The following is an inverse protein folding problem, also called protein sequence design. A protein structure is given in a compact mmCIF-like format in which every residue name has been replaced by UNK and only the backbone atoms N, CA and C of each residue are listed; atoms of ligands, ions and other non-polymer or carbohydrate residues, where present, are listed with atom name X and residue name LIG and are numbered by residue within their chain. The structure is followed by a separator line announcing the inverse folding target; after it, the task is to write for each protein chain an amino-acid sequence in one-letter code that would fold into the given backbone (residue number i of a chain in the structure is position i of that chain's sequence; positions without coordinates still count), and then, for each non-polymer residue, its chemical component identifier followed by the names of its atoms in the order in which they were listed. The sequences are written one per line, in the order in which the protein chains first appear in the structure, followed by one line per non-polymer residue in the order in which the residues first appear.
data_IF_340857479547
#
_entry.id   IF_340857479547
#
_cell.length_a   1.000
_cell.length_b   1.000
_cell.length_c   1.000
_cell.angle_alpha   90.00
_cell.angle_beta   90.00
_cell.angle_gamma   90.00
#
_symmetry.space_group_name_H-M   'P 1'
#
loop_
_entity.id
_entity.type
_entity.pdbx_description
1 polymer ?
#
# COMPACT_ATOMS: atom_id res chain seq x y z
N UNK A 1 62.22 -0.24 -28.06
CA UNK A 1 62.67 -0.86 -26.77
C UNK A 1 61.24 -0.54 -25.83
N UNK A 2 61.73 0.60 -25.14
CA UNK A 2 60.57 0.78 -24.27
C UNK A 2 59.28 0.39 -23.91
N UNK A 3 58.51 1.15 -25.03
CA UNK A 3 57.06 1.25 -25.70
C UNK A 3 56.55 -0.10 -25.95
N UNK A 4 57.55 -1.00 -25.89
CA UNK A 4 57.10 -2.19 -26.60
C UNK A 4 56.61 -3.08 -24.76
N UNK A 5 58.19 -3.07 -24.61
CA UNK A 5 57.54 -3.38 -22.99
C UNK A 5 56.41 -2.98 -22.26
N UNK A 6 56.33 -1.78 -21.96
CA UNK A 6 55.23 -1.53 -21.86
C UNK A 6 53.84 -1.92 -22.03
N UNK A 7 53.64 -2.12 -23.30
CA UNK A 7 52.63 -2.75 -24.56
C UNK A 7 52.10 -4.22 -23.83
N UNK A 8 53.67 -5.20 -23.65
CA UNK A 8 53.83 -6.35 -22.86
C UNK A 8 53.33 -6.62 -21.42
N UNK A 9 53.50 -5.74 -20.50
CA UNK A 9 53.75 -5.41 -19.43
C UNK A 9 51.83 -5.00 -18.98
N UNK A 10 50.99 -4.31 -20.41
CA UNK A 10 49.71 -4.47 -20.25
C UNK A 10 49.15 -5.31 -20.76
N UNK A 11 49.47 -5.85 -21.28
CA UNK A 11 48.64 -7.35 -22.18
C UNK A 11 48.55 -7.96 -20.93
N UNK A 12 49.62 -8.35 -20.25
CA UNK A 12 49.76 -9.59 -19.27
C UNK A 12 48.91 -8.98 -17.74
N UNK A 13 48.65 -7.92 -17.46
CA UNK A 13 48.45 -7.79 -16.84
C UNK A 13 46.88 -7.65 -16.45
N UNK A 14 46.22 -7.75 -18.10
CA UNK A 14 44.90 -7.52 -18.40
C UNK A 14 44.59 -8.64 -18.11
N UNK A 15 44.99 -9.71 -18.65
CA UNK A 15 44.95 -11.13 -19.10
C UNK A 15 44.92 -11.86 -17.59
N UNK A 16 45.75 -11.19 -16.83
CA UNK A 16 45.66 -12.02 -15.34
C UNK A 16 44.57 -11.58 -14.89
N UNK A 17 43.69 -10.39 -14.60
CA UNK A 17 42.53 -9.58 -14.21
C UNK A 17 41.50 -10.35 -14.97
N UNK A 18 41.31 -10.84 -16.34
CA UNK A 18 40.54 -11.49 -16.95
C UNK A 18 40.22 -12.90 -16.34
N UNK A 19 41.00 -13.75 -16.23
CA UNK A 19 41.35 -15.05 -15.41
C UNK A 19 41.16 -14.90 -13.99
N UNK A 20 41.35 -13.82 -13.40
CA UNK A 20 40.92 -14.27 -11.97
C UNK A 20 38.97 -13.20 -11.71
N UNK A 21 38.72 -12.01 -12.58
CA UNK A 21 37.24 -12.28 -12.87
C UNK A 21 36.72 -13.60 -12.94
N UNK A 22 37.52 -14.27 -14.12
CA UNK A 22 36.44 -15.63 -14.62
C UNK A 22 36.27 -16.52 -13.28
N UNK A 23 37.43 -16.79 -12.60
CA UNK A 23 37.37 -17.91 -11.55
C UNK A 23 36.41 -17.47 -10.42
N UNK A 24 35.94 -16.50 -10.13
CA UNK A 24 35.25 -15.71 -9.14
C UNK A 24 33.67 -15.88 -9.64
N UNK A 25 33.58 -15.36 -10.63
CA UNK A 25 32.30 -15.82 -11.67
C UNK A 25 32.08 -17.55 -11.30
N UNK A 26 32.82 -18.18 -11.53
CA UNK A 26 32.88 -19.87 -11.45
C UNK A 26 32.55 -19.78 -10.20
N UNK A 27 33.16 -19.62 -9.32
CA UNK A 27 32.25 -19.49 -7.68
C UNK A 27 31.25 -19.13 -7.11
N UNK A 28 31.24 -17.55 -7.46
CA UNK A 28 29.29 -17.47 -7.59
C UNK A 28 28.42 -18.47 -8.12
N UNK A 29 28.66 -18.88 -9.60
CA UNK A 29 27.93 -19.89 -9.68
C UNK A 29 27.48 -21.38 -8.93
N UNK A 30 28.90 -21.36 -8.29
CA UNK A 30 28.57 -22.52 -7.55
C UNK A 30 27.73 -22.15 -6.46
N UNK A 31 28.00 -21.22 -5.42
CA UNK A 31 27.60 -20.74 -4.67
C UNK A 31 25.43 -20.84 -4.75
N UNK A 32 25.60 -20.26 -6.28
CA UNK A 32 24.07 -20.16 -6.33
C UNK A 32 23.23 -21.63 -6.48
N UNK A 33 24.21 -22.67 -7.11
CA UNK A 33 23.32 -23.85 -7.36
C UNK A 33 23.31 -24.18 -6.26
N UNK A 34 24.13 -24.18 -5.06
CA UNK A 34 24.51 -24.65 -3.46
C UNK A 34 23.07 -24.28 -2.90
N UNK A 35 22.79 -23.00 -2.82
CA UNK A 35 21.90 -22.41 -2.10
C UNK A 35 20.68 -22.78 -2.84
N UNK A 36 20.45 -22.77 -4.10
CA UNK A 36 19.05 -23.62 -5.15
C UNK A 36 19.01 -24.61 -4.17
N UNK A 37 19.66 -25.37 -4.53
CA UNK A 37 19.56 -27.17 -3.73
C UNK A 37 18.91 -27.05 -2.31
N UNK A 38 19.49 -25.99 -1.59
CA UNK A 38 18.97 -25.94 -0.27
C UNK A 38 17.78 -25.90 -0.11
N UNK A 39 17.38 -24.39 -1.02
CA UNK A 39 15.76 -24.29 -0.83
C UNK A 39 15.15 -25.29 -1.10
N UNK A 40 15.32 -26.06 -2.13
CA UNK A 40 14.76 -27.43 -2.65
C UNK A 40 14.53 -28.05 -1.63
N UNK A 41 15.46 -28.35 -0.44
CA UNK A 41 15.72 -29.28 0.33
C UNK A 41 14.86 -28.75 1.18
N UNK A 42 15.00 -27.68 1.78
CA UNK A 42 14.17 -27.01 2.94
C UNK A 42 12.38 -27.32 2.62
N UNK A 43 12.25 -27.26 1.44
CA UNK A 43 10.68 -27.00 1.18
C UNK A 43 10.36 -28.46 0.52
N UNK A 44 11.20 -29.47 0.54
CA UNK A 44 10.50 -30.89 0.62
C UNK A 44 10.43 -31.60 1.81
N UNK A 45 11.52 -31.19 2.95
CA UNK A 45 11.25 -31.63 4.36
C UNK A 45 10.15 -30.67 5.27
N UNK A 46 9.73 -29.60 4.51
CA UNK A 46 8.24 -28.95 5.65
C UNK A 46 7.60 -29.56 4.91
N UNK A 47 7.63 -30.26 3.49
CA UNK A 47 5.87 -31.02 3.24
C UNK A 47 5.78 -32.27 3.89
N UNK A 48 6.89 -32.96 4.00
CA UNK A 48 7.26 -34.43 4.47
C UNK A 48 6.52 -34.11 6.37
N UNK A 49 7.11 -33.34 6.92
CA UNK A 49 6.82 -33.10 8.35
C UNK A 49 5.57 -33.04 8.69
N UNK A 50 4.52 -32.30 7.73
CA UNK A 50 3.12 -31.99 7.81
C UNK A 50 1.96 -33.34 7.49
N UNK A 51 2.97 -34.47 7.68
CA UNK A 51 2.00 -35.49 7.61
C UNK A 51 1.68 -36.42 8.77
N UNK A 52 2.32 -35.63 10.17
CA UNK A 52 2.13 -36.09 11.29
C UNK A 52 2.06 -35.50 12.62
N UNK A 53 1.94 -34.27 12.11
CA UNK A 53 1.31 -33.53 13.57
C UNK A 53 0.01 -32.30 13.45
N UNK A 54 -1.00 -32.63 13.84
CA UNK A 54 -2.30 -32.14 14.11
C UNK A 54 -1.64 -30.80 14.91
N UNK A 55 -0.70 -29.61 14.78
CA UNK A 55 -0.63 -28.36 15.34
C UNK A 55 -1.16 -27.18 14.04
N UNK A 56 -2.08 -26.35 14.74
CA UNK A 56 -2.24 -25.52 14.37
C UNK A 56 -1.33 -24.33 14.25
N UNK A 57 -0.89 -24.34 12.97
CA UNK A 57 0.02 -22.50 12.95
C UNK A 57 -0.92 -22.50 11.37
N UNK A 58 -0.95 -21.17 11.47
CA UNK A 58 -1.90 -19.97 10.40
C UNK A 58 -1.13 -20.45 8.90
N UNK A 59 -1.45 -21.33 8.44
CA UNK A 59 -1.12 -21.11 7.04
C UNK A 59 -1.91 -20.50 6.08
N UNK A 60 -0.85 -18.85 6.19
CA UNK A 60 -1.46 -17.79 5.12
C UNK A 60 -1.46 -18.55 3.90
N UNK A 61 -2.15 -19.49 3.63
CA UNK A 61 -2.59 -19.09 2.42
C UNK A 61 -3.00 -18.06 1.67
N UNK A 62 -1.62 -18.17 0.58
CA UNK A 62 -1.67 -17.12 -0.48
C UNK A 62 -2.71 -17.28 -1.45
N UNK A 63 -4.20 -18.12 -1.27
CA UNK A 63 -5.20 -18.14 -1.24
C UNK A 63 -5.93 -16.81 -0.80
N UNK A 64 -5.74 -15.29 -1.44
CA UNK A 64 -6.20 -14.37 -1.34
C UNK A 64 -7.43 -15.10 -2.00
N UNK A 65 -8.81 -15.35 -1.31
CA UNK A 65 -9.90 -15.23 -1.40
C UNK A 65 -9.95 -14.45 -3.09
N UNK A 66 -10.50 -15.25 -4.24
CA UNK A 66 -10.46 -14.12 -5.61
C UNK A 66 -12.03 -13.03 -4.74
N UNK A 67 -11.27 -11.65 -4.27
CA UNK A 67 -12.04 -10.71 -3.83
C UNK A 67 -13.22 -10.69 -4.70
N UNK A 68 -14.41 -10.78 -3.92
CA UNK A 68 -15.83 -10.46 -4.76
C UNK A 68 -15.31 -8.93 -4.98
N UNK A 69 -15.30 -8.69 -6.47
CA UNK A 69 -15.43 -7.16 -6.81
C UNK A 69 -16.69 -6.86 -6.77
N UNK A 70 -16.46 -5.58 -5.48
CA UNK A 70 -17.55 -4.54 -5.40
C UNK A 70 -18.15 -3.91 -6.89
N UNK A 71 -19.18 -4.50 -7.03
CA UNK A 71 -20.08 -3.72 -8.47
C UNK A 71 -21.12 -2.96 -7.90
N UNK A 72 -21.41 -2.46 -6.88
CA UNK A 72 -22.53 -1.84 -6.14
C UNK A 72 -22.20 -0.36 -5.60
N UNK A 73 -20.96 -0.35 -5.33
CA UNK A 73 -20.74 1.20 -4.76
C UNK A 73 -19.89 1.94 -5.32
N UNK A 74 -20.68 2.79 -5.06
CA UNK A 74 -20.41 4.44 -5.77
C UNK A 74 -20.10 5.54 -4.90
N UNK A 75 -19.03 6.78 -5.74
CA UNK A 75 -19.09 7.72 -5.16
C UNK A 75 -20.35 8.86 -5.00
N UNK A 76 -20.55 9.39 -3.63
CA UNK A 76 -21.10 10.42 -3.53
C UNK A 76 -20.92 11.64 -2.99
N UNK A 77 -21.21 12.69 -3.53
CA UNK A 77 -20.94 13.98 -3.74
C UNK A 77 -21.60 14.92 -2.36
N UNK A 78 -21.31 14.79 -0.95
CA UNK A 78 -21.80 15.69 0.17
C UNK A 78 -22.10 17.00 -0.46
N UNK A 79 -21.63 17.42 -1.22
CA UNK A 79 -22.13 19.25 -1.69
C UNK A 79 -22.99 18.92 -2.58
N UNK A 80 -24.12 19.81 -1.74
CA UNK A 80 -25.16 20.07 -2.69
C UNK A 80 -25.27 20.93 -3.21
N UNK A 81 -24.65 21.65 -3.89
CA UNK A 81 -24.44 22.74 -4.94
C UNK A 81 -23.50 22.12 -5.82
N UNK A 82 -22.63 20.97 -6.06
CA UNK A 82 -22.33 20.67 -6.90
C UNK A 82 -21.69 21.40 -7.51
N UNK A 83 -20.88 22.39 -7.08
CA UNK A 83 -19.76 23.46 -7.25
C UNK A 83 -18.51 23.20 -7.59
N UNK A 84 -18.30 22.39 -6.66
CA UNK A 84 -16.73 22.02 -6.35
C UNK A 84 -16.18 20.33 -7.07
N UNK A 85 -17.35 19.56 -7.32
CA UNK A 85 -16.92 18.56 -7.83
C UNK A 85 -18.01 17.95 -8.91
N UNK A 86 -17.39 17.49 -10.13
CA UNK A 86 -18.53 16.68 -11.03
C UNK A 86 -17.47 15.18 -10.78
N UNK A 87 -19.19 14.01 -10.99
CA UNK A 87 -18.71 12.82 -10.38
C UNK A 87 -18.94 12.27 -12.12
N UNK A 88 -18.23 11.21 -12.62
CA UNK A 88 -18.11 10.36 -13.80
C UNK A 88 -18.37 8.85 -13.57
N UNK A 89 -19.10 8.09 -14.38
CA UNK A 89 -19.49 7.36 -14.42
C UNK A 89 -18.37 5.95 -14.82
N UNK A 90 -18.14 4.97 -14.33
CA UNK A 90 -17.44 3.94 -14.91
C UNK A 90 -18.06 2.95 -14.75
N UNK A 91 -18.26 2.16 -15.61
CA UNK A 91 -18.54 0.81 -15.43
C UNK A 91 -20.40 0.88 -15.22
N UNK A 92 -21.04 2.23 -15.39
CA UNK A 92 -22.74 2.18 -14.68
C UNK A 92 -22.47 3.15 -13.64
N UNK A 93 -21.32 3.32 -12.73
CA UNK A 93 -21.26 4.18 -11.14
C UNK A 93 -20.23 4.94 -11.40
N UNK A 94 -20.55 6.05 -10.84
CA UNK A 94 -20.04 7.33 -10.19
C UNK A 94 -18.94 6.73 -9.82
N UNK A 95 -17.40 6.64 -10.05
CA UNK A 95 -16.47 6.02 -9.70
C UNK A 95 -15.65 6.87 -9.42
N UNK A 96 -15.51 8.12 -10.14
CA UNK A 96 -14.15 9.02 -10.45
C UNK A 96 -15.45 10.52 -10.68
N UNK A 97 -14.16 11.01 -9.83
CA UNK A 97 -14.82 12.41 -9.14
C UNK A 97 -13.40 13.46 -10.23
N UNK A 98 -13.90 14.50 -10.56
CA UNK A 98 -13.30 16.01 -11.04
C UNK A 98 -13.61 16.90 -9.94
N UNK A 99 -12.20 17.60 -9.51
CA UNK A 99 -12.50 18.71 -8.78
C UNK A 99 -12.65 19.67 -10.28
N UNK A 100 -13.69 20.79 -9.86
CA UNK A 100 -13.62 21.99 -10.33
C UNK A 100 -13.32 23.10 -10.13
N UNK A 101 -12.64 23.68 -9.03
CA UNK A 101 -12.08 24.41 -8.07
C UNK A 101 -10.76 23.94 -7.46
N UNK A 102 -10.14 24.57 -7.57
CA UNK A 102 -8.44 24.60 -6.70
C UNK A 102 -9.05 24.36 -5.20
N UNK A 103 -10.02 23.89 -4.16
CA UNK A 103 -10.40 24.30 -2.81
C UNK A 103 -10.56 22.69 -2.44
N UNK A 104 -10.34 22.51 -0.50
CA UNK A 104 -10.59 21.68 0.10
C UNK A 104 -12.31 20.76 -0.78
N UNK A 105 -12.09 19.27 -0.93
CA UNK A 105 -12.88 18.73 -1.74
C UNK A 105 -13.11 17.60 -0.47
N UNK A 106 -14.19 16.92 -0.16
CA UNK A 106 -14.99 15.98 0.56
C UNK A 106 -15.33 15.31 -0.59
N UNK A 107 -15.33 13.61 -0.57
CA UNK A 107 -16.23 12.73 -1.58
C UNK A 107 -15.87 11.10 -0.86
N UNK A 108 -17.76 10.58 -0.73
CA UNK A 108 -17.39 9.84 0.22
C UNK A 108 -17.78 8.51 -1.06
N UNK A 109 -17.15 7.77 -0.59
CA UNK A 109 -17.95 6.29 -1.04
C UNK A 109 -19.38 5.65 -0.30
N UNK A 110 -20.37 5.50 -0.73
CA UNK A 110 -21.57 4.82 -0.53
C UNK A 110 -20.77 3.38 0.29
N UNK A 111 -19.87 2.63 0.43
CA UNK A 111 -19.77 1.49 1.06
C UNK A 111 -19.60 1.34 2.89
N UNK A 112 -20.78 0.56 3.16
CA UNK A 112 -20.95 0.30 4.89
C UNK A 112 -20.03 -1.06 4.59
N UNK A 113 -19.31 -0.41 5.91
CA UNK A 113 -18.56 -2.02 6.64
C UNK A 113 -18.54 -2.34 7.38
N UNK A 114 -19.27 -3.99 7.24
CA UNK A 114 -19.63 -4.60 9.00
C UNK A 114 -18.39 -5.42 9.36
N UNK A 115 -18.48 -6.52 8.47
CA UNK A 115 -17.81 -7.26 8.46
C UNK A 115 -16.47 -8.28 7.55
N UNK A 116 -15.49 -9.09 7.42
CA UNK A 116 -14.35 -9.41 6.62
C UNK A 116 -13.35 -8.42 6.62
N UNK A 117 -12.79 -8.90 5.12
CA UNK A 117 -11.44 -8.47 4.45
C UNK A 117 -12.04 -7.44 3.41
N UNK A 118 -11.26 -5.96 3.42
CA UNK A 118 -12.21 -5.47 2.31
C UNK A 118 -10.47 -4.37 1.65
N UNK A 119 -10.60 -4.87 0.02
CA UNK A 119 -9.29 -3.83 -0.61
C UNK A 119 -10.37 -2.54 -1.18
N UNK A 120 -9.71 -1.59 -0.84
CA UNK A 120 -10.27 -0.57 -1.51
C UNK A 120 -8.99 0.08 -2.41
N UNK A 121 -9.08 0.87 -3.75
CA UNK A 121 -8.13 1.28 -4.67
C UNK A 121 -8.18 2.81 -4.83
N UNK A 122 -7.74 3.35 -4.80
CA UNK A 122 -7.95 5.25 -5.25
C UNK A 122 -6.86 5.43 -5.53
N UNK A 123 -7.19 6.30 -7.02
CA UNK A 123 -6.03 6.54 -7.70
C UNK A 123 -6.15 8.15 -7.88
N UNK A 124 -5.53 9.29 -7.59
CA UNK A 124 -5.31 10.36 -8.02
C UNK A 124 -4.64 11.43 -9.04
N UNK A 125 -5.38 11.68 -10.10
CA UNK A 125 -4.57 12.31 -11.29
C UNK A 125 -4.71 13.49 -10.87
N UNK A 126 -3.70 14.32 -11.20
CA UNK A 126 -3.04 15.77 -11.36
C UNK A 126 -2.97 16.48 -10.12
N UNK A 127 -3.69 15.59 -9.05
CA UNK A 127 -3.94 16.29 -7.79
C UNK A 127 -2.56 17.09 -6.86
N UNK A 128 -2.42 17.76 -7.65
CA UNK A 128 -0.65 18.36 -7.24
C UNK A 128 -1.05 19.86 -6.40
N UNK A 129 -0.48 19.77 -5.09
CA UNK A 129 -0.51 21.05 -4.77
C UNK A 129 0.77 21.99 -4.53
N UNK A 130 1.51 22.70 -4.55
CA UNK A 130 3.19 22.95 -4.43
C UNK A 130 3.54 21.57 -4.69
N UNK A 131 3.92 20.66 -5.42
CA UNK A 131 4.11 19.54 -5.84
C UNK A 131 3.91 18.48 -5.21
N UNK A 132 3.00 18.74 -4.30
CA UNK A 132 2.69 17.45 -2.56
C UNK A 132 0.89 16.78 -3.35
N UNK A 133 0.75 15.89 -3.00
CA UNK A 133 -0.71 15.45 -2.90
C UNK A 133 -1.00 15.93 -1.72
N UNK A 134 -1.91 16.88 -1.45
CA UNK A 134 -2.29 17.50 -0.56
C UNK A 134 -3.39 15.89 -0.13
N UNK A 135 -3.83 15.21 0.09
CA UNK A 135 -4.84 14.11 0.06
C UNK A 135 -4.69 13.54 1.39
N UNK A 136 -6.23 13.51 1.56
CA UNK A 136 -6.18 12.49 3.52
C UNK A 136 -7.84 11.11 2.68
N UNK A 137 -7.21 10.20 2.95
CA UNK A 137 -7.99 9.04 2.63
C UNK A 137 -8.41 8.45 4.01
N UNK A 138 -9.43 8.18 4.15
CA UNK A 138 -9.74 7.79 5.89
C UNK A 138 -11.47 6.51 5.64
N UNK A 139 -12.11 6.20 6.43
CA UNK A 139 -12.71 5.50 7.12
C UNK A 139 -13.57 5.96 8.48
N UNK A 140 -14.84 6.51 8.55
CA UNK A 140 -15.95 7.42 9.32
C UNK A 140 -16.36 6.28 9.95
N UNK A 141 -16.91 6.64 11.23
CA UNK A 141 -17.99 6.04 11.47
C UNK A 141 -19.65 6.23 10.82
N UNK A 142 -19.94 4.78 10.72
CA UNK A 142 -21.56 4.42 10.04
C UNK A 142 -22.70 6.00 10.51
N UNK A 143 -23.43 6.19 9.78
CA UNK A 143 -23.90 7.62 10.54
C UNK A 143 -23.43 8.56 10.17
N UNK A 144 -22.38 8.60 10.51
CA UNK A 144 -21.41 10.31 10.64
C UNK A 144 -21.57 11.05 9.62
N UNK A 145 -22.27 11.79 9.50
CA UNK A 145 -22.25 12.87 8.22
C UNK A 145 -20.99 13.87 8.15
N UNK A 146 -20.22 13.25 7.43
CA UNK A 146 -19.49 14.20 6.69
C UNK A 146 -19.61 15.71 5.86
N UNK A 147 -19.28 16.51 6.84
CA UNK A 147 -19.41 17.77 6.14
C UNK A 147 -18.68 17.87 4.67
N UNK A 148 -19.25 19.11 4.07
CA UNK A 148 -18.35 19.81 2.94
C UNK A 148 -18.11 20.99 3.04
N UNK A 149 -16.98 21.74 2.85
CA UNK A 149 -15.54 20.77 3.39
C UNK A 149 -15.04 19.73 4.22
N UNK A 150 -14.74 18.79 4.33
CA UNK A 150 -14.24 18.25 5.20
C UNK A 150 -12.79 17.94 5.90
N UNK A 151 -12.22 19.02 7.24
CA UNK A 151 -10.89 19.30 7.65
C UNK A 151 -11.27 17.82 8.22
N UNK A 152 -10.72 17.12 8.49
CA UNK A 152 -10.23 15.83 9.56
C UNK A 152 -9.23 16.39 10.53
N UNK A 153 -8.71 17.87 10.74
CA UNK A 153 -8.05 18.04 11.76
C UNK A 153 -8.85 18.78 12.51
N UNK A 154 -10.07 18.84 12.51
CA UNK A 154 -11.20 19.68 12.94
C UNK A 154 -11.61 18.76 14.27
N UNK A 155 -11.76 18.98 15.57
CA UNK A 155 -11.58 18.43 16.93
C UNK A 155 -13.23 17.38 16.67
N UNK A 156 -14.19 17.92 15.81
CA UNK A 156 -15.41 17.34 15.91
C UNK A 156 -15.66 16.01 14.79
N UNK A 157 -14.57 16.47 13.69
CA UNK A 157 -14.33 15.62 12.80
C UNK A 157 -13.57 14.18 12.89
N UNK A 158 -12.44 14.81 13.27
CA UNK A 158 -11.08 13.87 13.78
C UNK A 158 -11.77 13.07 14.75
N UNK A 159 -12.96 12.92 15.66
CA UNK A 159 -13.21 11.67 16.62
C UNK A 159 -14.03 11.12 16.10
N UNK A 160 -13.94 11.00 14.81
CA UNK A 160 -15.43 9.75 14.36
C UNK A 160 -13.99 9.67 12.93
N UNK A 161 -13.07 9.12 12.67
CA UNK A 161 -12.19 9.13 11.38
C UNK A 161 -10.92 8.72 11.93
N UNK A 162 -10.48 7.71 11.31
CA UNK A 162 -9.30 7.09 11.03
C UNK A 162 -9.03 7.38 9.77
N UNK A 163 -7.85 8.16 9.47
CA UNK A 163 -7.84 8.64 8.46
C UNK A 163 -5.81 8.53 7.94
N UNK A 164 -5.48 8.24 6.51
CA UNK A 164 -4.28 8.54 6.18
C UNK A 164 -4.03 10.41 5.58
N UNK A 165 -2.79 10.61 6.19
CA UNK A 165 -2.69 11.94 5.49
C UNK A 165 -1.36 12.02 4.42
N UNK A 166 -1.87 11.81 3.07
CA UNK A 166 -0.95 12.13 2.27
C UNK A 166 0.13 12.39 2.06
N UNK A 167 0.41 13.76 2.86
CA UNK A 167 1.12 15.01 2.58
C UNK A 167 2.93 14.43 3.96
N UNK A 168 1.81 13.65 5.28
CA UNK A 168 2.89 13.52 6.07
C UNK A 168 3.43 12.14 6.08
N UNK A 169 2.69 10.80 5.65
CA UNK A 169 2.83 9.56 5.75
C UNK A 169 1.89 9.14 6.83
N UNK A 170 1.30 10.09 7.69
CA UNK A 170 1.02 9.84 9.09
C UNK A 170 -0.34 9.28 9.25
N UNK A 171 -0.76 8.30 10.10
CA UNK A 171 -1.98 7.46 10.01
C UNK A 171 -2.45 8.35 11.29
N UNK A 172 -3.91 8.60 11.66
CA UNK A 172 -4.60 9.28 12.71
C UNK A 172 -6.02 8.65 12.88
N UNK A 173 -5.94 7.96 14.30
CA UNK A 173 -7.51 8.28 14.70
C UNK A 173 -7.84 9.14 16.35
N UNK A 174 -9.11 9.59 16.02
CA UNK A 174 -9.26 10.13 16.96
C UNK A 174 -8.36 11.63 17.32
N UNK A 175 -7.88 12.13 16.63
CA UNK A 175 -6.89 12.93 16.54
C UNK A 175 -5.29 12.86 16.95
N UNK A 176 -5.30 11.60 17.15
CA UNK A 176 -3.84 10.70 17.63
C UNK A 176 -3.33 10.61 16.86
N UNK A 177 -2.29 10.77 16.53
CA UNK A 177 -1.31 10.34 15.75
C UNK A 177 -1.01 8.61 15.93
N UNK A 178 -1.04 7.66 15.20
CA UNK A 178 -0.67 6.25 15.98
C UNK A 178 -0.12 5.62 15.27
N UNK A 179 0.88 5.99 14.00
CA UNK A 179 2.41 6.09 13.61
C UNK A 179 2.64 6.64 12.32
N UNK A 180 3.85 6.85 13.15
CA UNK A 180 4.94 7.71 12.37
C UNK A 180 5.73 6.96 11.02
N UNK A 181 5.37 7.12 10.10
CA UNK A 181 6.00 6.63 9.04
C UNK A 181 7.42 6.86 8.82
N UNK A 182 8.20 6.42 9.55
CA UNK A 182 9.43 6.62 9.52
C UNK A 182 10.52 7.77 8.31
N UNK A 183 9.71 7.34 7.00
CA UNK A 183 10.61 8.23 5.75
C UNK A 183 8.96 9.08 5.17
N UNK A 184 8.96 10.29 5.05
CA UNK A 184 8.17 10.97 4.58
C UNK A 184 7.89 10.61 2.78
N UNK A 185 7.40 9.85 2.65
CA UNK A 185 6.89 9.06 1.03
C UNK A 185 6.72 10.45 0.41
N UNK A 186 6.96 11.21 0.02
CA UNK A 186 6.82 11.78 -1.02
C UNK A 186 6.25 11.55 -1.83
N UNK A 187 4.87 10.93 -2.26
CA UNK A 187 4.02 10.33 -3.16
C UNK A 187 4.34 11.07 -4.42
N UNK A 188 5.62 10.48 -5.65
CA UNK A 188 5.31 11.05 -6.90
C UNK A 188 4.64 9.75 -7.15
N UNK A 189 3.77 8.56 -7.13
CA UNK A 189 3.04 7.84 -7.47
C UNK A 189 1.42 7.95 -6.95
N UNK A 190 0.69 7.76 -8.07
CA UNK A 190 -0.79 8.02 -7.98
C UNK A 190 -1.73 7.04 -7.55
N UNK A 191 -1.17 5.76 -7.00
CA UNK A 191 -2.15 4.75 -6.36
C UNK A 191 -2.15 4.07 -4.94
N UNK A 192 -3.07 4.38 -4.11
CA UNK A 192 -3.14 3.92 -2.62
C UNK A 192 -3.93 2.82 -2.66
N UNK A 193 -3.50 1.66 -2.13
CA UNK A 193 -4.73 0.46 -1.84
C UNK A 193 -4.87 0.51 -0.27
N UNK A 194 -5.73 0.36 0.05
CA UNK A 194 -6.32 0.66 1.90
C UNK A 194 -6.69 -1.21 1.80
N UNK A 195 -6.35 -2.38 2.47
CA UNK A 195 -6.79 -3.26 3.08
C UNK A 195 -7.44 -3.19 4.06
N UNK A 196 -8.84 -3.47 4.56
CA UNK A 196 -9.27 -3.46 5.73
C UNK A 196 -9.55 -4.32 6.08
N UNK A 197 -9.19 -5.38 7.88
CA UNK A 197 -9.32 -6.21 8.25
C UNK A 197 -10.36 -6.17 9.20
N UNK A 198 -11.40 -6.36 9.67
CA UNK A 198 -12.27 -6.56 10.56
C UNK A 198 -12.33 -7.61 11.39
N UNK A 199 -12.01 -8.92 11.58
CA UNK A 199 -12.43 -9.76 12.35
C UNK A 199 -10.88 -9.75 13.30
N UNK A 200 -9.77 -8.87 13.28
CA UNK A 200 -8.92 -8.99 13.66
C UNK A 200 -8.06 -7.72 14.46
N UNK A 201 -9.09 -6.29 13.77
CA UNK A 201 -9.11 -5.23 13.88
C UNK A 201 -7.26 -4.46 13.52
N UNK A 202 -7.24 -5.30 12.16
CA UNK A 202 -6.08 -4.99 11.42
C UNK A 202 -6.22 -4.31 10.30
N UNK A 203 -5.91 -2.64 10.28
CA UNK A 203 -5.75 -2.05 9.16
C UNK A 203 -4.41 -2.27 8.52
N UNK A 204 -4.68 -2.54 7.39
CA UNK A 204 -3.21 -2.59 6.43
C UNK A 204 -3.16 -1.76 4.96
N UNK A 205 -2.53 -0.25 5.40
CA UNK A 205 -2.53 0.31 4.10
C UNK A 205 -1.19 -0.13 2.92
N UNK A 206 -1.89 -0.49 2.18
CA UNK A 206 -0.61 -0.86 1.13
C UNK A 206 -0.60 0.50 -0.03
N UNK A 207 0.83 0.98 0.41
CA UNK A 207 0.92 2.11 -0.60
C UNK A 207 1.97 1.96 -1.46
N UNK A 208 1.82 1.72 -2.94
CA UNK A 208 2.52 1.18 -3.58
C UNK A 208 4.60 1.00 -3.28
N UNK A 209 4.75 -0.26 -3.29
CA UNK A 209 5.88 -0.26 -2.97
C UNK A 209 6.44 -0.81 -0.88
N UNK A 210 5.29 -0.30 -0.51
CA UNK A 210 5.38 -0.42 0.92
C UNK A 210 4.11 -0.72 1.72
N UNK A 211 3.68 -1.86 2.64
CA UNK A 211 3.16 -2.49 3.04
C UNK A 211 3.30 -1.68 4.47
N UNK A 212 2.15 -1.32 5.19
CA UNK A 212 1.94 -1.43 6.57
C UNK A 212 1.08 -1.36 7.37
N UNK A 213 1.12 -2.68 8.13
CA UNK A 213 0.01 -3.22 9.17
C UNK A 213 -0.22 -2.55 10.44
N UNK A 214 -1.06 -2.04 10.61
CA UNK A 214 -1.51 -1.33 11.78
C UNK A 214 -2.47 -2.11 12.73
N UNK A 215 -2.40 -1.92 14.08
CA UNK A 215 -3.34 -3.01 14.57
C UNK A 215 -3.90 -1.89 15.82
N UNK A 216 -5.35 -1.52 15.56
CA UNK A 216 -6.28 -0.62 16.25
C UNK A 216 -7.39 -1.34 16.70
N UNK A 217 -7.32 -1.58 18.21
CA UNK A 217 -8.29 -2.48 19.25
C UNK A 217 -9.35 -1.02 18.74
N UNK A 218 -10.15 -1.60 18.47
CA UNK A 218 -11.90 -0.69 18.19
C UNK A 218 -12.64 -1.57 19.00
N UNK A 219 -12.98 -1.51 20.28
CA UNK A 219 -13.35 -1.63 21.33
C UNK A 219 -14.92 -1.73 21.14
N UNK A 220 -15.61 -1.30 20.11
CA UNK A 220 -17.09 -1.01 19.87
C UNK A 220 -17.18 -1.52 18.34
N UNK A 221 -18.35 -2.05 17.82
CA UNK A 221 -19.01 -2.41 16.84
C UNK A 221 -19.20 -1.61 16.15
N UNK A 222 -17.94 -1.10 15.07
CA UNK A 222 -18.36 -0.03 14.40
C UNK A 222 -18.44 -0.27 12.99
N UNK A 223 -19.40 0.08 12.50
CA UNK A 223 -19.89 -0.07 10.86
C UNK A 223 -18.82 1.32 10.29
N UNK A 224 -18.27 1.02 9.41
CA UNK A 224 -17.47 2.32 8.44
C UNK A 224 -17.93 2.57 7.11
N UNK A 225 -17.58 4.01 6.61
CA UNK A 225 -17.62 4.09 5.51
C UNK A 225 -16.31 4.93 5.19
N UNK A 226 -16.11 4.43 3.67
CA UNK A 226 -14.79 5.24 3.07
C UNK A 226 -15.17 6.47 2.79
N UNK A 227 -14.03 7.67 2.99
CA UNK A 227 -14.18 8.71 2.25
C UNK A 227 -12.77 9.43 2.00
#
# INVERSE_FOLDING_TARGET
MILQARVEERASTSDEQARVAQELLRTKEIDIQRLHSEIVQLRQTAISESHSISTIHPVINQNISVGVIDNTSQLENPDLTGQGAILERIGGLLRKTIAIKQEYLSIQLNKEIKDGIYRVEVRFEKCKYLQYTYTRIGIVKAGYKIPYPCNPRDKLHGQHMLYYNGYTGNIYFKEMQIQEIQQPVFFKQREISILIHLQFFLLTIHISKFSFTLLIDLQIPSIFVIS
#
